data_IF_230446379045
#
_entry.id   IF_230446379045
#
_cell.length_a   1.000
_cell.length_b   1.000
_cell.length_c   1.000
_cell.angle_alpha   90.00
_cell.angle_beta   90.00
_cell.angle_gamma   90.00
#
_symmetry.space_group_name_H-M   'P 1'
#
loop_
_entity.id
_entity.type
_entity.pdbx_description
1 polymer ?
#
# COMPACT_ATOMS: atom_id res chain seq x y z
N UNK A 1 5.57 25.61 -24.84
CA UNK A 1 5.78 24.34 -23.98
C UNK A 1 4.20 23.89 -24.03
N UNK A 2 4.44 22.57 -24.00
CA UNK A 2 3.08 21.86 -24.37
C UNK A 2 2.93 20.89 -22.98
N UNK A 3 1.11 21.20 -22.15
CA UNK A 3 1.27 20.63 -21.22
C UNK A 3 0.03 19.95 -21.19
N UNK A 4 -0.35 18.50 -20.95
CA UNK A 4 -1.44 18.24 -20.50
C UNK A 4 -2.44 18.75 -19.00
N UNK A 5 -3.46 18.44 -19.33
CA UNK A 5 -4.14 18.94 -18.07
C UNK A 5 -5.44 18.41 -17.82
N UNK A 6 -5.73 18.02 -16.30
CA UNK A 6 -6.57 16.63 -16.10
C UNK A 6 -7.38 17.52 -15.32
N UNK A 7 -8.52 17.90 -15.71
CA UNK A 7 -9.71 18.79 -15.00
C UNK A 7 -10.46 17.27 -14.37
N UNK A 8 -10.52 17.73 -12.70
CA UNK A 8 -11.42 16.36 -12.10
C UNK A 8 -12.11 17.22 -11.40
N UNK A 9 -12.99 16.22 -10.50
CA UNK A 9 -13.48 16.36 -9.33
C UNK A 9 -12.93 16.85 -8.48
N UNK A 10 -13.01 18.07 -7.39
CA UNK A 10 -12.74 18.38 -6.31
C UNK A 10 -13.37 18.06 -4.82
N UNK A 11 -12.27 17.07 -4.40
CA UNK A 11 -12.65 16.57 -2.96
C UNK A 11 -12.13 17.09 -2.44
N UNK A 12 -12.35 17.45 -0.57
CA UNK A 12 -11.77 18.67 0.32
C UNK A 12 -10.32 17.52 0.93
N UNK A 13 -10.73 17.17 1.23
CA UNK A 13 -9.79 15.82 2.59
C UNK A 13 -9.15 14.54 1.76
N UNK A 14 -8.47 14.02 2.36
CA UNK A 14 -7.50 12.84 2.48
C UNK A 14 -7.63 12.15 3.57
N UNK A 15 -7.86 10.62 3.37
CA UNK A 15 -7.39 9.82 4.62
C UNK A 15 -6.25 9.95 5.91
N UNK A 16 -5.39 10.30 4.83
CA UNK A 16 -3.68 11.24 5.80
C UNK A 16 -3.83 11.97 6.54
N UNK A 17 -4.76 13.60 6.36
CA UNK A 17 -5.01 14.72 6.85
C UNK A 17 -6.13 14.09 7.75
N UNK A 18 -7.23 13.31 7.57
CA UNK A 18 -8.12 13.08 8.81
C UNK A 18 -7.05 12.04 9.59
N UNK A 19 -6.27 11.01 9.23
CA UNK A 19 -5.45 10.12 10.29
C UNK A 19 -4.30 11.01 10.91
N UNK A 20 -3.89 12.07 10.40
CA UNK A 20 -3.09 13.12 11.01
C UNK A 20 -3.60 13.99 11.68
N UNK A 21 -5.14 14.50 11.67
CA UNK A 21 -6.01 15.20 13.08
C UNK A 21 -5.94 13.97 14.39
N UNK A 22 -6.30 13.07 14.05
CA UNK A 22 -6.63 12.14 15.20
C UNK A 22 -5.53 11.98 15.73
N UNK A 23 -4.47 11.24 15.35
CA UNK A 23 -2.67 11.24 15.52
C UNK A 23 -2.58 12.50 16.67
N UNK A 24 -2.77 13.83 16.22
CA UNK A 24 -2.41 14.85 16.91
C UNK A 24 -3.11 15.24 18.00
N UNK A 25 -4.37 14.78 18.45
CA UNK A 25 -5.37 14.84 19.23
C UNK A 25 -5.44 13.58 19.99
N UNK A 26 -4.34 12.63 19.91
CA UNK A 26 -4.22 11.61 21.21
C UNK A 26 -5.47 10.55 21.24
N UNK A 27 -6.33 10.97 19.60
CA UNK A 27 -7.29 9.95 19.30
C UNK A 27 -7.03 8.96 18.57
N UNK A 28 -7.69 7.96 18.69
CA UNK A 28 -8.03 6.82 17.11
C UNK A 28 -9.16 6.90 16.54
N UNK A 29 -9.17 7.04 15.40
CA UNK A 29 -10.09 7.11 14.40
C UNK A 29 -11.56 6.29 14.50
N UNK A 30 -12.87 6.29 15.01
CA UNK A 30 -14.15 5.86 15.13
C UNK A 30 -14.43 4.44 14.14
N UNK A 31 -13.79 3.38 14.52
CA UNK A 31 -14.07 2.29 13.41
C UNK A 31 -14.92 1.98 12.35
N UNK A 32 -15.82 2.80 12.51
CA UNK A 32 -16.78 2.80 11.51
C UNK A 32 -16.37 3.39 10.38
N UNK A 33 -15.48 4.65 10.93
CA UNK A 33 -15.24 5.23 9.40
C UNK A 33 -14.04 4.32 8.97
N UNK A 34 -13.36 3.78 10.01
CA UNK A 34 -12.24 2.59 9.40
C UNK A 34 -13.00 1.57 8.30
N UNK A 35 -13.75 1.00 9.35
CA UNK A 35 -14.22 0.39 7.91
C UNK A 35 -15.33 0.79 6.87
N UNK A 36 -15.37 1.92 7.09
CA UNK A 36 -16.21 2.54 5.53
C UNK A 36 -15.10 2.56 4.81
N UNK A 37 -13.87 3.71 4.81
CA UNK A 37 -12.54 4.02 4.38
C UNK A 37 -12.39 2.84 3.68
N UNK A 38 -11.92 1.50 4.34
CA UNK A 38 -11.38 0.23 3.88
C UNK A 38 -12.41 0.00 2.85
N UNK A 39 -13.01 -0.36 2.97
CA UNK A 39 -14.55 -0.90 2.00
C UNK A 39 -14.44 -0.42 0.73
N UNK A 40 -14.58 0.85 1.07
CA UNK A 40 -14.63 1.79 -0.58
C UNK A 40 -13.60 1.65 -1.05
N UNK A 41 -12.05 1.67 -0.63
CA UNK A 41 -10.78 1.27 -1.14
C UNK A 41 -10.66 0.04 -1.42
N UNK A 42 -11.32 -1.25 -1.19
CA UNK A 42 -10.95 -2.51 -1.48
C UNK A 42 -12.09 -2.26 -2.76
N UNK A 43 -13.12 -1.19 -2.81
CA UNK A 43 -14.34 -1.80 -3.95
C UNK A 43 -13.20 -0.87 -5.12
N UNK A 44 -13.02 -0.01 -5.33
CA UNK A 44 -11.90 0.67 -6.10
C UNK A 44 -11.02 -0.23 -6.39
N UNK A 45 -9.96 -0.53 -5.67
CA UNK A 45 -9.22 -1.69 -5.69
C UNK A 45 -9.90 -3.17 -6.89
N UNK A 46 -11.03 -2.88 -6.57
CA UNK A 46 -11.65 -4.81 -7.06
C UNK A 46 -12.13 -4.30 -8.44
N UNK A 47 -12.85 -2.85 -8.88
CA UNK A 47 -13.04 -1.99 -10.13
C UNK A 47 -11.81 -2.04 -11.21
N UNK A 48 -11.04 -1.77 -10.71
CA UNK A 48 -9.53 -1.16 -11.25
C UNK A 48 -8.49 -2.67 -12.04
N UNK A 49 -8.85 -3.46 -10.98
CA UNK A 49 -8.18 -5.07 -11.20
C UNK A 49 -8.91 -5.84 -11.87
N UNK A 50 -10.25 -5.99 -12.10
CA UNK A 50 -11.31 -6.18 -13.22
C UNK A 50 -11.10 -6.24 -14.46
N UNK A 51 -10.41 -4.61 -14.54
CA UNK A 51 -9.23 -4.12 -16.00
C UNK A 51 -8.06 -4.16 -16.52
N UNK A 52 -7.47 -5.42 -15.59
CA UNK A 52 -5.83 -5.25 -15.47
C UNK A 52 -5.50 -4.14 -14.99
N UNK A 53 -6.10 -3.48 -14.13
CA UNK A 53 -4.67 -1.87 -13.81
C UNK A 53 -4.92 -2.07 -12.35
N UNK A 54 -3.31 -1.89 -12.53
CA UNK A 54 -2.87 -2.12 -10.97
C UNK A 54 -2.51 -0.77 -10.50
N UNK A 55 -2.49 -0.03 -9.25
CA UNK A 55 -2.59 1.50 -9.16
C UNK A 55 -0.98 1.79 -8.69
N UNK A 56 -0.21 0.87 -8.59
CA UNK A 56 1.02 1.22 -7.57
C UNK A 56 1.66 2.19 -7.37
N UNK A 57 0.70 2.47 -6.44
CA UNK A 57 0.66 3.62 -5.39
C UNK A 57 -0.26 4.01 -4.44
N UNK A 58 -0.75 2.97 -4.06
CA UNK A 58 -1.67 2.83 -3.10
C UNK A 58 -1.35 3.58 -1.40
N UNK A 59 -2.02 4.78 -1.36
CA UNK A 59 -1.40 5.01 0.48
C UNK A 59 -2.37 6.45 0.61
N UNK A 60 -2.43 6.76 2.54
CA UNK A 60 -3.55 7.69 2.53
C UNK A 60 -3.84 8.88 1.86
N UNK A 61 -2.33 9.23 1.31
CA UNK A 61 -3.03 10.94 0.53
C UNK A 61 -3.54 10.63 -1.30
N UNK A 62 -3.72 9.32 -1.73
CA UNK A 62 -4.22 9.02 -2.86
C UNK A 62 -5.63 8.76 -2.71
N UNK A 63 -6.15 8.87 -1.31
CA UNK A 63 -7.60 8.56 -0.85
C UNK A 63 -8.26 9.73 -0.34
N UNK A 64 -9.01 10.34 -1.75
CA UNK A 64 -9.57 11.87 -1.41
C UNK A 64 -10.84 10.81 -0.54
N UNK A 65 -11.11 12.44 0.48
CA UNK A 65 -12.43 11.87 1.45
C UNK A 65 -13.08 12.89 1.49
N UNK A 66 -14.74 12.80 1.43
CA UNK A 66 -15.60 13.36 1.35
C UNK A 66 -16.48 13.69 2.92
N UNK A 67 -15.67 14.44 4.28
CA UNK A 67 -15.87 14.14 5.37
C UNK A 67 -17.81 14.34 5.83
N UNK A 68 -18.47 15.05 5.13
CA UNK A 68 -19.94 15.03 5.24
C UNK A 68 -20.57 13.45 5.01
N UNK A 69 -20.08 13.23 3.86
CA UNK A 69 -21.00 11.89 3.27
C UNK A 69 -20.02 10.81 3.34
N UNK A 70 -18.74 10.58 4.29
CA UNK A 70 -18.01 9.22 4.76
C UNK A 70 -17.54 8.61 2.76
N UNK A 71 -17.71 9.40 1.73
CA UNK A 71 -17.42 9.12 0.61
C UNK A 71 -15.79 9.33 0.36
N UNK A 72 -15.10 8.14 0.12
CA UNK A 72 -13.51 7.38 -0.41
C UNK A 72 -13.73 7.33 -2.30
N UNK A 73 -12.94 8.60 -2.45
CA UNK A 73 -12.23 8.49 -3.82
C UNK A 73 -10.83 7.92 -3.82
N UNK A 74 -10.67 7.24 -4.79
CA UNK A 74 -9.11 6.60 -4.95
C UNK A 74 -8.50 7.81 -6.41
N UNK A 75 -7.30 8.36 -6.37
CA UNK A 75 -6.78 9.37 -7.05
C UNK A 75 -5.25 8.69 -7.22
N UNK A 76 -5.01 9.79 -8.45
CA UNK A 76 -3.24 10.27 -8.72
C UNK A 76 -3.19 8.43 -9.15
N UNK A 77 -3.57 8.23 -10.56
CA UNK A 77 -3.34 7.26 -11.47
C UNK A 77 -1.90 7.39 -12.19
N UNK A 78 -0.97 8.53 -11.73
CA UNK A 78 0.21 8.78 -12.76
C UNK A 78 0.98 7.63 -12.21
N UNK A 79 1.37 6.44 -11.33
CA UNK A 79 1.80 5.47 -11.39
C UNK A 79 1.27 4.18 -11.78
N UNK A 80 -0.05 4.19 -12.12
CA UNK A 80 -1.23 3.24 -12.82
C UNK A 80 -0.05 2.27 -14.38
N UNK A 81 -1.00 0.99 -14.44
CA UNK A 81 -0.57 0.36 -15.51
C UNK A 81 -1.61 -0.94 -15.44
N UNK A 82 -1.69 -1.32 -16.90
CA UNK A 82 -2.02 -2.47 -17.09
C UNK A 82 -1.17 -3.48 -17.00
N UNK A 83 -1.28 -4.29 -16.15
CA UNK A 83 -0.46 -5.93 -16.04
C UNK A 83 -0.57 -6.57 -17.26
N UNK A 84 0.11 -7.13 -18.15
CA UNK A 84 0.26 -7.78 -18.75
C UNK A 84 1.07 -9.11 -18.51
N UNK A 85 0.88 -10.15 -18.39
CA UNK A 85 1.59 -11.46 -17.76
C UNK A 85 2.73 -11.55 -18.99
N UNK A 86 3.75 -12.17 -18.38
CA UNK A 86 5.09 -12.07 -18.79
C UNK A 86 5.76 -10.94 -18.94
N UNK A 87 5.32 -9.90 -19.44
CA UNK A 87 6.19 -8.50 -19.29
C UNK A 87 6.79 -7.70 -18.08
N UNK A 88 7.88 -7.54 -18.18
CA UNK A 88 8.77 -6.89 -17.23
C UNK A 88 8.10 -5.51 -16.39
N UNK A 89 7.83 -5.38 -15.09
CA UNK A 89 7.46 -3.82 -14.86
C UNK A 89 8.81 -3.00 -13.53
N UNK A 90 8.45 -2.42 -14.08
CA UNK A 90 9.60 -1.42 -13.01
C UNK A 90 9.63 -1.78 -11.13
N UNK A 91 10.57 -2.60 -10.71
CA UNK A 91 9.64 -2.72 -9.12
C UNK A 91 10.16 -1.87 -7.85
N UNK A 92 11.09 -0.66 -8.61
CA UNK A 92 11.36 0.59 -7.06
C UNK A 92 10.12 1.14 -7.63
N UNK A 93 9.12 1.20 -7.44
CA UNK A 93 7.56 1.69 -7.24
C UNK A 93 6.91 1.34 -6.29
N UNK A 94 5.77 2.41 -6.14
CA UNK A 94 5.05 2.62 -4.42
C UNK A 94 5.97 3.40 -3.78
N UNK A 95 4.83 3.83 -2.95
CA UNK A 95 5.44 4.70 -1.78
C UNK A 95 6.10 4.10 -0.85
N UNK A 96 6.96 4.42 -0.21
CA UNK A 96 8.04 3.22 0.94
C UNK A 96 7.33 2.48 1.64
N UNK A 97 6.41 2.80 2.70
CA UNK A 97 5.44 2.18 3.95
C UNK A 97 4.84 1.22 3.46
N UNK A 98 4.04 1.81 2.36
CA UNK A 98 3.22 0.74 1.50
C UNK A 98 3.59 -0.30 0.45
N UNK A 99 4.79 -0.40 0.44
CA UNK A 99 5.54 -1.39 -0.53
C UNK A 99 5.54 -2.88 -0.12
N UNK A 100 4.92 -3.62 -1.46
CA UNK A 100 4.75 -5.33 -0.65
C UNK A 100 6.46 -5.38 -1.23
N UNK A 101 6.14 -6.67 -0.39
CA UNK A 101 7.71 -7.28 0.19
C UNK A 101 8.43 -7.78 -1.34
N UNK A 102 8.01 -8.29 -2.27
CA UNK A 102 7.92 -8.83 -3.18
C UNK A 102 8.95 -7.53 -4.56
N UNK A 103 8.35 -6.47 -4.21
CA UNK A 103 9.17 -4.37 -4.76
C UNK A 103 10.36 -4.81 -4.06
N UNK A 104 10.27 -4.92 -3.07
CA UNK A 104 11.75 -4.85 -1.98
C UNK A 104 12.85 -5.98 -2.00
N UNK A 105 12.42 -6.83 -2.79
CA UNK A 105 12.89 -7.82 -3.40
C UNK A 105 12.99 -8.17 -4.92
N UNK A 106 12.70 -6.74 -5.46
CA UNK A 106 13.04 -6.84 -6.70
C UNK A 106 12.14 -7.32 -7.76
N UNK A 107 11.43 -8.08 -8.14
CA UNK A 107 10.47 -8.82 -8.74
C UNK A 107 9.78 -7.67 -9.70
N UNK A 108 9.75 -8.22 -10.69
CA UNK A 108 9.39 -7.44 -12.20
C UNK A 108 8.04 -8.28 -12.82
N UNK A 109 7.41 -8.96 -12.30
CA UNK A 109 6.70 -10.34 -12.61
C UNK A 109 5.42 -9.70 -11.37
N UNK A 110 4.93 -9.12 -10.75
CA UNK A 110 4.54 -8.91 -9.88
C UNK A 110 3.34 -8.87 -10.84
N UNK A 111 1.95 -8.91 -9.49
CA UNK A 111 0.34 -8.50 -10.12
C UNK A 111 -0.40 -7.29 -9.47
N UNK A 112 -1.18 -7.19 -9.58
CA UNK A 112 -2.41 -6.16 -9.08
C UNK A 112 -2.19 -6.38 -7.17
N UNK A 113 -1.41 -7.59 -6.67
CA UNK A 113 -1.66 -7.98 -5.73
C UNK A 113 -0.93 -7.05 -4.48
N UNK A 114 0.07 -6.77 -5.23
CA UNK A 114 0.69 -5.25 -4.47
C UNK A 114 -0.31 -3.93 -4.02
N UNK A 115 -1.28 -3.47 -4.77
CA UNK A 115 -2.29 -2.83 -4.27
C UNK A 115 -3.44 -3.48 -2.60
N UNK A 116 -3.02 -4.84 -2.75
CA UNK A 116 -3.67 -5.44 -1.59
C UNK A 116 -3.10 -5.36 -0.40
N UNK A 117 -1.62 -5.47 -0.79
CA UNK A 117 -0.91 -5.06 0.38
C UNK A 117 -0.94 -4.05 0.51
N UNK A 118 -0.60 -2.81 -0.26
CA UNK A 118 -0.89 -1.52 0.43
C UNK A 118 -1.85 -1.08 1.09
N UNK A 119 -3.05 -1.44 0.38
CA UNK A 119 -4.03 -1.12 1.43
C UNK A 119 -3.89 -1.82 2.87
N UNK A 120 -3.72 -3.41 2.98
CA UNK A 120 -3.42 -3.65 4.41
C UNK A 120 -2.48 -2.76 5.28
N UNK A 121 -1.22 -2.14 4.54
CA UNK A 121 -1.00 -1.34 5.25
C UNK A 121 -1.32 -0.07 6.05
N UNK A 122 -2.32 0.62 4.79
CA UNK A 122 -3.34 1.65 5.31
C UNK A 122 -4.50 1.59 6.38
N UNK A 123 -4.86 0.03 6.02
CA UNK A 123 -5.94 -0.19 7.48
C UNK A 123 -4.97 -0.29 8.71
N UNK A 124 -3.82 -1.07 8.98
CA UNK A 124 -2.99 -1.06 9.93
C UNK A 124 -2.86 0.62 10.28
N UNK A 125 -2.63 1.46 9.43
CA UNK A 125 -1.91 2.38 10.34
C UNK A 125 -3.21 3.33 10.48
N UNK A 126 -4.06 3.29 10.16
CA UNK A 126 -5.73 3.48 10.85
C UNK A 126 -6.09 3.29 11.70
N UNK A 127 -5.62 2.03 12.58
CA UNK A 127 -5.85 1.16 13.10
C UNK A 127 -4.88 1.68 14.50
N UNK A 128 -3.12 1.82 14.17
CA UNK A 128 -2.36 2.14 15.16
C UNK A 128 -2.20 3.86 15.23
N UNK A 129 -2.51 4.71 14.48
CA UNK A 129 -2.83 5.92 14.56
C UNK A 129 -1.25 6.31 13.63
N UNK A 130 -0.78 5.25 13.25
CA UNK A 130 1.03 5.59 12.84
C UNK A 130 1.28 4.46 11.90
N UNK A 131 2.50 4.40 10.83
CA UNK A 131 2.70 3.36 9.72
C UNK A 131 3.44 2.69 10.44
N UNK A 132 2.78 1.17 10.16
CA UNK A 132 3.09 -0.11 10.76
C UNK A 132 4.51 -0.83 9.80
N UNK A 133 4.60 -0.20 9.35
CA UNK A 133 6.45 -0.46 8.57
C UNK A 133 6.54 0.87 8.32
N UNK A 134 7.31 1.54 9.38
CA UNK A 134 8.26 3.13 8.57
C UNK A 134 9.40 2.63 8.47
N UNK A 135 10.06 2.61 7.31
CA UNK A 135 11.34 2.11 6.92
C UNK A 135 12.25 3.06 6.49
N UNK A 136 13.54 3.22 6.63
CA UNK A 136 14.69 4.40 6.12
C UNK A 136 14.73 4.44 4.73
N UNK A 137 14.98 3.21 3.84
CA UNK A 137 15.70 2.76 3.23
C UNK A 137 14.77 1.53 2.60
N UNK A 138 15.33 0.78 1.26
CA UNK A 138 14.47 -0.66 1.11
C UNK A 138 15.05 -1.64 2.18
N UNK A 139 16.00 -1.63 2.65
CA UNK A 139 16.15 -2.93 3.42
C UNK A 139 15.69 -2.61 4.88
N UNK A 140 15.58 -1.28 5.51
CA UNK A 140 14.62 -1.47 6.19
C UNK A 140 13.08 -1.63 6.68
N UNK A 141 12.97 -1.27 5.45
CA UNK A 141 11.30 -1.70 5.41
C UNK A 141 10.95 -2.70 5.44
N UNK A 142 11.78 -4.10 4.64
CA UNK A 142 12.09 -5.02 5.05
C UNK A 142 12.15 -5.85 6.51
N UNK A 143 12.98 -5.06 6.95
CA UNK A 143 13.59 -5.08 8.45
C UNK A 143 11.91 -4.86 9.31
N UNK A 144 11.53 -3.81 9.19
CA UNK A 144 9.93 -4.10 9.55
C UNK A 144 8.77 -4.71 9.36
N UNK A 145 8.79 -5.23 8.15
CA UNK A 145 7.87 -6.28 7.85
C UNK A 145 8.70 -7.71 8.26
N UNK A 146 9.79 -8.15 8.31
CA UNK A 146 10.24 -9.23 9.21
C UNK A 146 9.64 -8.83 10.40
N UNK A 147 10.26 -7.59 11.04
CA UNK A 147 9.50 -7.80 13.11
C UNK A 147 8.21 -8.11 13.09
N UNK A 148 7.46 -8.06 12.28
CA UNK A 148 6.08 -8.12 12.72
C UNK A 148 5.38 -9.91 11.93
N UNK A 149 5.95 -9.64 10.84
CA UNK A 149 5.60 -11.09 10.16
C UNK A 149 6.45 -12.45 10.47
N UNK A 150 8.10 -12.25 11.10
CA UNK A 150 8.72 -13.28 11.12
C UNK A 150 9.75 -12.84 9.63
N UNK A 151 10.85 -14.16 9.37
CA UNK A 151 11.73 -13.98 8.71
C UNK A 151 10.57 -14.39 7.46
N UNK A 152 10.89 -14.54 6.11
CA UNK A 152 9.69 -15.34 5.17
C UNK A 152 10.75 -16.56 5.12
N UNK A 153 9.90 -17.90 4.70
CA UNK A 153 10.23 -18.88 4.39
C UNK A 153 10.83 -18.84 3.13
N UNK A 154 11.75 -20.06 2.44
CA UNK A 154 12.02 -20.37 1.54
C UNK A 154 11.42 -20.17 -0.02
N UNK A 155 9.96 -20.98 0.55
CA UNK A 155 8.96 -21.00 -0.28
C UNK A 155 8.41 -19.40 -0.73
N UNK A 156 8.46 -18.58 0.76
CA UNK A 156 7.90 -17.07 0.27
C UNK A 156 8.54 -16.29 -0.60
N UNK A 157 10.02 -16.44 -0.15
CA UNK A 157 10.69 -15.83 -1.09
C UNK A 157 10.47 -15.93 -2.24
N UNK A 158 10.72 -17.63 -3.06
CA UNK A 158 10.16 -18.23 -4.05
C UNK A 158 9.21 -17.47 -4.90
N UNK A 159 7.72 -17.60 -4.39
CA UNK A 159 6.76 -16.48 -4.70
C UNK A 159 7.15 -15.23 -4.73
N UNK A 160 7.22 -14.45 -4.01
CA UNK A 160 7.85 -13.11 -4.24
C UNK A 160 8.93 -12.79 -5.71
N UNK A 161 10.10 -13.56 -5.48
CA UNK A 161 11.00 -13.51 -6.66
C UNK A 161 12.09 -14.89 -6.83
N UNK A 162 11.31 -15.80 -7.28
CA UNK A 162 12.60 -16.51 -7.69
C UNK A 162 13.91 -16.51 -8.42
N UNK A 163 14.09 -15.46 -8.43
CA UNK A 163 15.46 -14.96 -9.27
C UNK A 163 16.52 -14.31 -8.08
N UNK A 164 15.41 -14.05 -6.92
CA UNK A 164 16.51 -13.74 -5.39
C UNK A 164 17.64 -14.68 -5.22
N UNK A 165 18.44 -14.44 -5.12
CA UNK A 165 19.86 -15.17 -4.73
C UNK A 165 20.78 -14.56 -3.53
N UNK A 166 20.43 -13.24 -2.96
CA UNK A 166 20.82 -12.67 -2.28
C UNK A 166 20.35 -13.26 -0.68
N UNK A 167 21.09 -12.64 0.22
CA UNK A 167 20.63 -12.67 1.71
C UNK A 167 20.12 -13.28 2.58
N UNK A 168 21.19 -14.18 3.22
CA UNK A 168 20.89 -14.84 4.66
C UNK A 168 20.10 -13.88 5.89
N UNK A 169 18.92 -14.32 5.59
CA UNK A 169 18.09 -13.19 6.69
C UNK A 169 18.02 -14.15 7.91
N UNK A 170 18.77 -13.41 9.69
CA UNK A 170 18.24 -13.67 10.97
C UNK A 170 16.99 -14.57 10.81
N UNK A 171 16.61 -15.72 11.59
CA UNK A 171 15.48 -16.27 11.89
C UNK A 171 14.63 -15.52 13.24
N UNK A 172 13.75 -14.70 12.75
CA UNK A 172 12.67 -14.10 13.56
C UNK A 172 11.61 -14.50 13.73
N UNK A 173 11.05 -15.00 14.76
CA UNK A 173 9.64 -15.78 14.80
C UNK A 173 8.33 -13.91 14.49
N UNK A 174 7.28 -14.31 14.23
CA UNK A 174 6.52 -13.71 13.78
C UNK A 174 5.83 -13.23 15.14
N UNK A 175 5.69 -11.99 15.57
CA UNK A 175 5.13 -11.33 16.59
C UNK A 175 3.39 -11.33 16.38
N UNK A 176 2.57 -11.87 17.34
CA UNK A 176 1.42 -12.23 17.99
C UNK A 176 0.73 -10.87 17.65
N UNK A 177 -0.39 -11.35 16.49
CA UNK A 177 -1.45 -9.95 15.83
C UNK A 177 -2.53 -9.62 17.38
N UNK A 178 -2.35 -10.66 18.31
CA UNK A 178 -3.65 -10.83 19.22
C UNK A 178 -2.56 -10.01 20.39
#
# INVERSE_FOLDING_TARGET
EVFLNLVLEFVPETVYRVARHYSKSKQTIPILYIKLYVYQLFRSLAYIHSQGVCHRDIKPQNLLLDPETGVLKLCDFGSAKVLVRAEPNVSYICSRYYRAPELIFGATDYTCQIDVWSAGCVLAELLLGQPIFPGDSGVDQLVEIIKVLGTPTREQIREMNPNYSEFKFPQIKAHPWS
#
